data_IF_007552190506
#
_entry.id   IF_007552190506
#
_cell.length_a   1.000
_cell.length_b   1.000
_cell.length_c   1.000
_cell.angle_alpha   90.00
_cell.angle_beta   90.00
_cell.angle_gamma   90.00
#
_symmetry.space_group_name_H-M   'P 1'
#
loop_
_entity.id
_entity.type
_entity.pdbx_description
1 polymer ?
#
# COMPACT_ATOMS: atom_id res chain seq x y z
N UNK A 1 0.92 -0.47 -25.94
CA UNK A 1 0.48 -0.70 -24.37
C UNK A 1 -0.72 0.16 -23.82
N UNK A 2 -2.14 0.06 -24.69
CA UNK A 2 -3.47 0.49 -24.46
C UNK A 2 -3.48 0.82 -22.96
N UNK A 3 -3.39 2.32 -22.84
CA UNK A 3 -3.74 3.10 -21.98
C UNK A 3 -5.20 2.81 -21.39
N UNK A 4 -6.11 2.22 -22.28
CA UNK A 4 -7.36 2.25 -21.37
C UNK A 4 -7.33 1.27 -21.25
N UNK A 5 -6.74 0.01 -21.45
CA UNK A 5 -6.56 -1.34 -20.76
C UNK A 5 -5.85 -1.29 -19.01
N UNK A 6 -4.72 -0.34 -18.81
CA UNK A 6 -4.10 -0.26 -17.83
C UNK A 6 -4.71 0.68 -16.74
N UNK A 7 -5.74 1.45 -17.16
CA UNK A 7 -6.75 2.29 -16.57
C UNK A 7 -7.59 1.20 -16.02
N UNK A 8 -8.78 0.57 -16.71
CA UNK A 8 -9.25 -0.60 -16.46
C UNK A 8 -8.71 -1.55 -15.90
N UNK A 9 -7.80 -2.23 -15.26
CA UNK A 9 -6.94 -2.70 -14.83
C UNK A 9 -6.41 -2.32 -13.01
N UNK A 10 -6.33 -0.84 -13.18
CA UNK A 10 -5.54 -0.33 -11.77
C UNK A 10 -7.27 0.13 -11.29
N UNK A 11 -8.08 0.40 -12.18
CA UNK A 11 -9.71 0.29 -11.23
C UNK A 11 -9.92 -0.91 -10.93
N UNK A 12 -9.99 -2.03 -11.38
CA UNK A 12 -10.10 -3.21 -10.81
C UNK A 12 -8.93 -3.64 -9.77
N UNK A 13 -7.34 -2.95 -9.43
CA UNK A 13 -7.36 -2.99 -8.06
C UNK A 13 -7.47 -1.98 -7.18
N UNK A 14 -7.55 -1.03 -7.03
CA UNK A 14 -8.06 -0.26 -6.25
C UNK A 14 -9.38 -0.66 -5.55
N UNK A 15 -10.77 -1.22 -6.36
CA UNK A 15 -11.21 -2.21 -5.82
C UNK A 15 -11.06 -3.03 -4.91
N UNK A 16 -9.40 -4.16 -5.47
CA UNK A 16 -9.87 -5.05 -4.36
C UNK A 16 -9.13 -4.83 -3.21
N UNK A 17 -8.19 -3.54 -3.75
CA UNK A 17 -7.45 -2.53 -2.30
C UNK A 17 -8.39 -2.10 -1.15
N UNK A 18 -9.47 -1.82 -1.52
CA UNK A 18 -10.02 -1.33 -0.67
C UNK A 18 -11.39 -2.48 0.09
N UNK A 19 -11.02 -3.52 0.05
CA UNK A 19 -11.37 -4.84 0.55
C UNK A 19 -10.50 -5.80 1.26
N UNK A 20 -8.97 -5.35 1.05
CA UNK A 20 -7.74 -5.83 1.49
C UNK A 20 -8.36 -4.88 3.00
N UNK A 21 -7.55 -6.12 3.48
CA UNK A 21 -7.13 -6.01 5.03
C UNK A 21 -5.82 -6.52 5.54
N UNK A 22 -4.94 -5.58 6.12
CA UNK A 22 -3.82 -6.01 6.67
C UNK A 22 -3.60 -6.57 8.15
N UNK A 23 -3.46 -7.64 8.12
CA UNK A 23 -3.33 -8.31 9.07
C UNK A 23 -1.29 -8.11 9.98
N UNK A 24 -1.21 -7.92 10.91
CA UNK A 24 0.21 -7.96 12.20
C UNK A 24 0.28 -9.13 12.67
N UNK A 25 1.61 -8.90 13.13
CA UNK A 25 2.26 -10.02 13.81
C UNK A 25 1.78 -11.33 14.36
N UNK A 26 1.52 -12.05 12.82
CA UNK A 26 1.43 -13.37 12.79
C UNK A 26 2.25 -14.57 13.46
N UNK A 27 1.86 -15.44 14.10
CA UNK A 27 2.59 -16.12 14.06
C UNK A 27 3.44 -17.10 13.19
N UNK A 28 4.67 -17.48 12.77
CA UNK A 28 5.10 -18.18 11.42
C UNK A 28 4.50 -19.27 11.41
N UNK A 29 3.67 -19.98 12.39
CA UNK A 29 3.15 -21.48 12.67
C UNK A 29 1.59 -21.15 11.54
N UNK A 30 1.17 -20.12 10.99
CA UNK A 30 -0.42 -19.66 10.86
C UNK A 30 -0.37 -19.84 9.44
N UNK A 31 -1.10 -20.94 9.15
CA UNK A 31 -1.45 -20.85 7.45
C UNK A 31 -2.35 -20.32 7.36
N UNK A 32 -2.86 -20.48 5.82
CA UNK A 32 -4.42 -19.49 4.81
C UNK A 32 -5.46 -20.43 5.22
N UNK A 33 -5.16 -21.50 5.70
CA UNK A 33 -6.48 -22.29 6.51
C UNK A 33 -6.90 -21.41 7.81
N UNK A 34 -6.27 -21.46 8.47
CA UNK A 34 -6.10 -20.92 9.93
C UNK A 34 -6.94 -19.43 9.81
N UNK A 35 -6.45 -18.61 9.24
CA UNK A 35 -6.90 -17.24 8.57
C UNK A 35 -7.99 -17.39 7.99
N UNK A 36 -8.56 -18.45 6.74
CA UNK A 36 -9.76 -18.45 6.52
C UNK A 36 -10.91 -18.89 7.67
N UNK A 37 -10.65 -19.92 8.16
CA UNK A 37 -11.23 -20.00 9.26
C UNK A 37 -11.62 -19.25 10.30
N UNK A 38 -10.80 -18.07 11.02
CA UNK A 38 -10.68 -16.63 12.07
C UNK A 38 -11.42 -15.77 11.31
N UNK A 39 -11.40 -15.79 9.75
CA UNK A 39 -12.45 -14.96 8.74
C UNK A 39 -13.25 -14.90 9.03
N UNK A 40 -14.00 -16.38 8.64
CA UNK A 40 -15.13 -17.13 8.12
C UNK A 40 -16.59 -16.28 9.20
N UNK A 41 -16.30 -15.42 10.32
CA UNK A 41 -17.00 -15.16 11.65
C UNK A 41 -17.52 -13.87 10.76
N UNK A 42 -16.51 -13.51 10.22
CA UNK A 42 -16.52 -11.79 9.60
C UNK A 42 -17.28 -11.88 8.16
N UNK A 43 -16.51 -12.91 7.47
CA UNK A 43 -16.88 -12.86 5.90
C UNK A 43 -16.53 -14.22 5.16
N UNK A 44 -16.48 -14.21 3.98
CA UNK A 44 -16.10 -15.18 2.78
C UNK A 44 -14.64 -14.43 2.98
N UNK A 45 -13.40 -15.37 2.94
CA UNK A 45 -12.37 -14.39 2.39
C UNK A 45 -12.16 -14.61 0.74
N UNK A 46 -11.81 -14.11 -0.10
CA UNK A 46 -11.37 -14.59 -1.66
C UNK A 46 -10.24 -15.06 -1.69
N UNK A 47 -9.02 -14.13 -0.99
CA UNK A 47 -7.56 -14.41 -1.52
C UNK A 47 -6.74 -13.65 0.28
N UNK A 48 -5.78 -14.37 -0.03
CA UNK A 48 -4.79 -14.32 1.35
C UNK A 48 -3.54 -14.40 0.58
N UNK A 49 -2.70 -13.17 0.95
CA UNK A 49 -1.22 -13.46 0.62
C UNK A 49 -0.39 -12.55 1.34
N UNK A 50 1.03 -13.59 2.26
CA UNK A 50 1.55 -13.36 2.65
C UNK A 50 2.74 -12.67 1.90
N UNK A 51 3.07 -11.54 3.01
CA UNK A 51 4.51 -10.68 2.86
C UNK A 51 5.61 -11.34 3.37
N UNK A 52 6.42 -11.61 1.93
CA UNK A 52 7.59 -11.91 2.19
C UNK A 52 8.57 -11.09 3.30
N UNK A 53 8.89 -11.88 4.30
CA UNK A 53 9.91 -10.99 5.06
C UNK A 53 11.08 -11.38 4.47
N UNK A 54 12.50 -10.40 3.91
CA UNK A 54 13.43 -10.84 3.37
C UNK A 54 14.31 -10.46 4.58
N UNK A 55 14.63 -10.27 5.89
CA UNK A 55 14.87 -9.91 7.48
C UNK A 55 15.14 -11.39 7.80
N UNK A 56 16.40 -12.10 7.10
CA UNK A 56 16.61 -13.65 7.50
C UNK A 56 16.37 -14.38 8.46
N UNK A 57 15.40 -14.15 9.63
CA UNK A 57 15.11 -14.59 10.67
C UNK A 57 13.46 -15.36 10.84
N UNK A 58 13.61 -16.74 10.61
CA UNK A 58 12.79 -18.16 10.95
C UNK A 58 11.91 -17.99 11.94
N UNK A 59 12.29 -16.96 13.31
CA UNK A 59 11.34 -17.29 13.52
C UNK A 59 10.40 -15.33 13.76
N UNK A 60 10.47 -14.49 12.85
CA UNK A 60 9.94 -13.45 12.94
C UNK A 60 8.36 -13.65 12.58
N UNK A 61 7.32 -12.76 13.55
CA UNK A 61 5.99 -12.55 12.64
C UNK A 61 6.07 -11.98 11.50
N UNK A 62 4.86 -12.96 10.66
CA UNK A 62 4.89 -12.57 9.69
C UNK A 62 3.41 -11.38 9.78
N UNK A 63 3.51 -10.95 8.03
CA UNK A 63 2.53 -10.41 7.82
C UNK A 63 1.32 -10.45 6.44
N UNK A 64 0.31 -10.44 6.46
CA UNK A 64 -0.53 -10.75 5.63
C UNK A 64 -1.44 -10.12 5.15
N UNK A 65 -2.12 -9.77 3.99
CA UNK A 65 -3.04 -9.21 3.13
C UNK A 65 -4.16 -10.28 3.32
N UNK A 66 -5.20 -10.06 3.46
CA UNK A 66 -6.48 -10.67 3.27
C UNK A 66 -7.65 -9.79 2.32
N UNK A 67 -8.19 -10.45 1.27
CA UNK A 67 -8.81 -9.81 0.35
C UNK A 67 -10.03 -10.66 1.15
N UNK A 68 -10.90 -9.56 2.05
CA UNK A 68 -12.43 -9.95 1.99
C UNK A 68 -13.43 -9.97 0.81
N UNK A 69 -14.69 -10.44 0.61
CA UNK A 69 -15.77 -10.55 -0.02
C UNK A 69 -16.26 -9.15 -0.33
N UNK A 70 -17.17 -8.38 0.62
CA UNK A 70 -17.39 -7.06 0.60
C UNK A 70 -16.30 -6.39 1.00
N UNK A 71 -16.39 -4.62 0.40
CA UNK A 71 -15.32 -3.83 1.09
C UNK A 71 -16.10 -2.82 2.53
N UNK A 72 -17.41 -3.42 2.47
CA UNK A 72 -18.02 -2.74 3.78
C UNK A 72 -17.41 -3.78 5.25
N UNK A 73 -17.31 -5.02 4.59
CA UNK A 73 -17.11 -5.84 5.94
C UNK A 73 -15.61 -5.36 6.16
N UNK A 74 -14.57 -5.03 5.48
CA UNK A 74 -13.27 -4.55 5.23
C UNK A 74 -13.18 -3.38 6.31
N UNK A 75 -13.98 -2.54 5.93
CA UNK A 75 -14.35 -0.83 6.40
C UNK A 75 -14.48 -0.85 7.77
N UNK A 76 -15.90 -1.99 8.18
CA UNK A 76 -16.65 -1.54 9.34
C UNK A 76 -15.76 -2.43 10.45
N UNK A 77 -15.28 -3.33 9.86
CA UNK A 77 -14.60 -4.47 11.01
C UNK A 77 -12.95 -3.97 11.56
N UNK A 78 -12.61 -3.16 10.79
CA UNK A 78 -11.53 -3.08 11.10
C UNK A 78 -11.77 -2.08 12.62
N UNK A 79 -12.09 -1.13 12.74
CA UNK A 79 -12.68 -0.28 13.64
C UNK A 79 -13.24 -0.94 14.79
N UNK A 80 -14.13 -2.12 14.80
CA UNK A 80 -14.98 -3.08 15.36
C UNK A 80 -14.04 -4.09 15.88
N UNK A 81 -12.53 -4.48 15.25
CA UNK A 81 -11.91 -5.72 15.63
C UNK A 81 -10.94 -5.17 16.65
N UNK A 82 -10.45 -3.37 16.27
CA UNK A 82 -9.73 -2.80 18.03
C UNK A 82 -10.84 -2.88 19.09
N UNK A 83 -12.01 -3.27 19.07
CA UNK A 83 -13.03 -3.36 20.67
C UNK A 83 -13.00 -5.50 20.54
N UNK A 84 -12.94 -5.76 19.48
CA UNK A 84 -12.96 -7.15 19.70
C UNK A 84 -11.76 -7.78 19.31
N UNK A 85 -10.60 -7.97 20.02
CA UNK A 85 -9.34 -8.39 19.14
C UNK A 85 -9.68 -10.28 18.42
N UNK A 86 -8.50 -10.00 17.14
CA UNK A 86 -8.52 -10.72 16.51
C UNK A 86 -7.73 -12.12 17.57
N UNK A 87 -8.70 -13.22 17.73
CA UNK A 87 -7.97 -14.08 18.41
C UNK A 87 -7.08 -15.12 17.59
N UNK A 88 -5.76 -15.91 17.10
CA UNK A 88 -5.61 -16.88 16.72
C UNK A 88 -4.16 -16.78 17.56
N UNK A 89 -4.48 -18.81 18.07
CA UNK A 89 -4.09 -19.66 18.78
C UNK A 89 -3.99 -18.52 20.70
N UNK A 90 -5.38 -18.41 20.65
CA UNK A 90 -5.47 -17.41 21.94
C UNK A 90 -5.06 -16.20 22.30
N UNK A 91 -4.08 -15.82 20.95
CA UNK A 91 -2.97 -14.13 21.30
C UNK A 91 -3.97 -13.53 20.22
N UNK A 92 -4.79 -12.17 20.58
CA UNK A 92 -4.63 -11.08 19.67
C UNK A 92 -3.84 -10.83 18.72
N UNK A 93 -4.39 -10.78 17.60
CA UNK A 93 -3.77 -9.82 16.07
C UNK A 93 -3.78 -8.70 16.21
N UNK A 94 -3.16 -7.57 16.37
CA UNK A 94 -3.49 -6.16 15.49
C UNK A 94 -4.34 -6.14 13.77
N UNK A 95 -5.39 -5.38 13.88
CA UNK A 95 -5.34 -6.38 12.33
C UNK A 95 -5.98 -4.33 11.87
N UNK A 96 -5.64 -4.09 11.06
CA UNK A 96 -5.08 -2.61 10.57
C UNK A 96 -5.65 -2.64 9.11
N UNK A 97 -6.51 -1.23 8.66
CA UNK A 97 -6.76 -1.20 7.65
C UNK A 97 -5.70 -0.51 6.99
N UNK A 98 -4.91 -0.68 5.42
CA UNK A 98 -4.66 -0.38 4.91
C UNK A 98 -4.94 1.29 4.49
N UNK A 99 -5.21 2.23 5.29
CA UNK A 99 -5.18 3.33 5.18
C UNK A 99 -4.29 4.06 4.08
N UNK A 100 -4.64 4.10 2.81
CA UNK A 100 -3.73 4.64 1.81
C UNK A 100 -4.31 6.24 1.51
N UNK A 101 -4.65 6.75 2.82
CA UNK A 101 -4.82 8.12 3.12
C UNK A 101 -3.36 9.20 3.40
N UNK A 102 -2.16 8.53 3.85
CA UNK A 102 -1.54 9.11 4.29
C UNK A 102 -0.57 8.46 3.26
N UNK A 103 -0.28 7.42 2.04
CA UNK A 103 0.15 7.03 0.92
C UNK A 103 -0.39 8.24 -0.21
N UNK A 104 -1.73 8.66 -0.16
CA UNK A 104 -2.00 9.44 -1.53
C UNK A 104 -1.43 10.72 -1.12
N UNK A 105 -1.39 11.72 0.13
CA UNK A 105 -0.63 12.53 0.61
C UNK A 105 0.93 12.75 0.37
N UNK A 106 1.50 11.40 0.70
CA UNK A 106 2.99 11.29 -0.16
C UNK A 106 3.57 12.23 -1.47
N UNK A 107 2.70 11.06 -2.14
CA UNK A 107 2.53 10.76 -3.28
C UNK A 107 2.64 11.91 -4.16
N UNK A 108 1.56 12.79 -3.79
CA UNK A 108 0.89 14.25 -4.11
C UNK A 108 2.23 15.23 -3.48
N UNK A 109 2.90 15.05 -2.49
CA UNK A 109 3.93 15.40 -2.18
C UNK A 109 5.07 15.35 -2.79
N UNK A 110 5.36 14.53 -3.38
CA UNK A 110 6.20 13.74 -3.99
C UNK A 110 6.26 14.42 -5.26
N UNK A 111 5.36 14.28 -6.38
CA UNK A 111 4.92 14.76 -7.01
C UNK A 111 5.42 16.36 -7.70
N UNK A 112 4.86 17.25 -6.21
CA UNK A 112 4.99 18.40 -6.31
C UNK A 112 6.74 19.15 -6.29
N UNK A 113 6.63 18.27 -5.20
CA UNK A 113 8.63 18.41 -5.28
C UNK A 113 9.01 18.02 -6.78
N UNK A 114 9.06 17.38 -7.39
CA UNK A 114 9.35 16.83 -8.40
C UNK A 114 9.60 17.96 -9.63
N UNK A 115 7.83 18.76 -9.91
CA UNK A 115 7.53 19.47 -10.30
C UNK A 115 8.61 20.83 -9.79
N UNK A 116 8.78 21.14 -8.87
CA UNK A 116 9.56 22.47 -8.30
C UNK A 116 10.85 22.42 -8.82
N UNK A 117 11.20 21.23 -8.41
CA UNK A 117 13.08 20.81 -8.70
C UNK A 117 12.93 21.05 -10.40
N UNK A 118 12.32 20.82 -11.21
CA UNK A 118 11.88 20.53 -12.42
C UNK A 118 12.44 22.08 -13.28
N UNK A 119 11.56 22.73 -12.64
CA UNK A 119 11.22 24.24 -12.96
C UNK A 119 12.33 24.91 -12.27
N UNK A 120 13.24 24.47 -11.00
CA UNK A 120 13.75 25.59 -10.81
C UNK A 120 14.86 24.79 -11.97
N UNK A 121 15.27 23.89 -12.12
CA UNK A 121 16.44 23.64 -13.30
C UNK A 121 16.07 24.31 -14.47
N UNK A 122 15.17 24.06 -15.35
CA UNK A 122 14.66 24.87 -16.16
C UNK A 122 15.28 26.28 -16.23
N UNK A 123 14.89 27.22 -15.24
CA UNK A 123 15.50 28.15 -14.85
C UNK A 123 17.06 28.42 -14.66
N UNK A 124 17.77 27.57 -13.62
CA UNK A 124 19.28 27.55 -13.93
C UNK A 124 19.22 27.63 -15.54
N UNK A 125 19.23 27.00 -16.13
CA UNK A 125 19.34 26.29 -17.88
C UNK A 125 19.73 27.72 -18.23
N UNK A 126 18.21 28.17 -18.39
CA UNK A 126 17.88 29.40 -19.02
C UNK A 126 18.27 30.44 -18.64
N UNK A 127 19.02 30.74 -17.38
CA UNK A 127 20.15 31.76 -17.23
C UNK A 127 21.29 31.53 -17.53
N UNK A 128 21.52 30.41 -17.37
CA UNK A 128 23.03 29.86 -17.96
C UNK A 128 23.21 29.87 -19.12
N UNK A 129 21.93 29.65 -20.01
CA UNK A 129 22.19 30.21 -21.58
C UNK A 129 22.01 31.20 -21.85
N UNK A 130 21.86 32.26 -21.32
CA UNK A 130 21.80 33.99 -21.34
C UNK A 130 22.88 34.45 -20.78
N UNK A 131 23.88 33.49 -20.11
CA UNK A 131 24.90 33.88 -20.01
C UNK A 131 26.30 34.00 -20.67
N UNK A 132 25.55 32.17 -20.93
CA UNK A 132 26.69 32.10 -22.39
C UNK A 132 26.67 33.24 -23.33
N UNK A 133 26.09 33.47 -23.53
CA UNK A 133 25.23 34.34 -25.11
C UNK A 133 26.22 35.48 -25.08
N UNK A 134 25.96 36.10 -23.90
CA UNK A 134 25.87 37.53 -23.19
C UNK A 134 28.20 37.74 -23.02
N UNK A 135 28.42 36.13 -23.47
CA UNK A 135 29.78 36.04 -23.06
C UNK A 135 30.81 35.59 -24.05
N UNK A 136 29.94 35.89 -25.23
CA UNK A 136 30.42 35.15 -26.55
C UNK A 136 31.50 33.75 -26.31
N UNK A 137 31.51 33.48 -25.84
CA UNK A 137 31.89 31.52 -25.52
C UNK A 137 30.96 31.04 -26.59
N UNK A 138 30.65 30.58 -27.74
CA UNK A 138 30.02 29.63 -28.50
C UNK A 138 30.83 28.27 -28.35
N UNK A 139 30.75 27.24 -28.06
CA UNK A 139 31.54 25.84 -28.15
C UNK A 139 32.37 25.71 -29.20
#
# INVERSE_FOLDING_TARGET
MDSAKAKADYAAFEESVKRTVYVDNLSPQVNESILKSAFNQFGNVQKVEFIPNYAEESNMPRCVLVEMESPELAKERVPAMSNQPFMVFGMPRPVRDPDFTIAKKLEELTRRHAAEASFLLQYQLEEEEKACKATGRDP
#
